data_IF_326285551979
#
_entry.id   IF_326285551979
#
_cell.length_a   1.000
_cell.length_b   1.000
_cell.length_c   1.000
_cell.angle_alpha   90.00
_cell.angle_beta   90.00
_cell.angle_gamma   90.00
#
_symmetry.space_group_name_H-M   'P 1'
#
loop_
_entity.id
_entity.type
_entity.pdbx_description
1 polymer ?
#
# COMPACT_ATOMS: atom_id res chain seq x y z
N UNK A 1 -18.89 24.34 -6.15
CA UNK A 1 -17.01 23.87 -7.06
C UNK A 1 -17.44 24.23 -8.40
N UNK A 2 -16.24 24.65 -9.03
CA UNK A 2 -16.97 25.05 -10.74
C UNK A 2 -16.56 23.49 -11.24
N UNK A 3 -17.59 22.81 -12.18
CA UNK A 3 -17.51 21.77 -12.73
C UNK A 3 -16.09 21.73 -14.15
N UNK A 4 -15.61 20.50 -13.97
CA UNK A 4 -14.47 20.08 -14.64
C UNK A 4 -15.09 20.08 -16.55
N UNK A 5 -13.65 20.74 -17.10
CA UNK A 5 -14.11 20.76 -18.40
C UNK A 5 -12.80 20.25 -19.06
N UNK A 6 -13.62 19.92 -19.82
CA UNK A 6 -12.69 19.13 -21.60
C UNK A 6 -11.54 19.78 -22.50
N UNK A 7 -11.04 19.88 -22.63
CA UNK A 7 -10.40 20.84 -24.12
C UNK A 7 -9.61 19.56 -24.65
N UNK A 8 -9.55 20.17 -26.07
CA UNK A 8 -8.78 19.11 -27.00
C UNK A 8 -8.43 19.79 -28.14
N UNK A 9 -7.18 19.58 -28.74
CA UNK A 9 -6.75 20.35 -29.83
C UNK A 9 -6.25 19.10 -31.27
N UNK A 10 -6.92 19.54 -32.40
CA UNK A 10 -6.67 19.09 -33.29
C UNK A 10 -6.23 19.02 -34.48
N UNK A 11 -5.51 18.35 -35.79
CA UNK A 11 -5.58 18.65 -37.05
C UNK A 11 -5.99 17.37 -37.80
N UNK A 12 -6.10 18.08 -39.41
CA UNK A 12 -6.90 17.43 -39.94
C UNK A 12 -5.60 17.31 -41.35
N UNK A 13 -5.21 16.04 -41.79
CA UNK A 13 -4.88 15.84 -42.93
C UNK A 13 -5.45 14.92 -44.16
N UNK A 14 -5.91 15.50 -44.53
CA UNK A 14 -6.53 14.53 -45.85
C UNK A 14 -7.98 14.52 -44.79
N UNK A 15 -8.56 13.29 -44.73
CA UNK A 15 -9.77 12.80 -44.59
C UNK A 15 -9.40 12.17 -42.67
N UNK A 16 -8.40 12.34 -42.46
CA UNK A 16 -8.21 12.10 -40.97
C UNK A 16 -7.61 13.72 -40.11
N UNK A 17 -8.29 12.98 -38.95
CA UNK A 17 -8.42 14.00 -37.75
C UNK A 17 -7.43 13.03 -36.89
N UNK A 18 -6.51 14.00 -35.85
CA UNK A 18 -5.43 13.84 -35.52
C UNK A 18 -5.86 14.56 -33.85
N UNK A 19 -5.97 14.13 -33.00
CA UNK A 19 -5.96 14.80 -31.62
C UNK A 19 -4.49 15.08 -31.06
N UNK A 20 -4.49 16.41 -31.35
CA UNK A 20 -2.39 16.66 -30.97
C UNK A 20 -2.23 17.20 -29.14
N UNK A 21 -3.21 17.48 -28.95
CA UNK A 21 -3.76 17.75 -27.28
C UNK A 21 -5.02 17.52 -26.32
N UNK A 22 -5.02 16.99 -25.34
CA UNK A 22 -6.40 16.75 -24.59
C UNK A 22 -5.98 16.91 -22.98
N UNK A 23 -6.80 17.90 -21.97
CA UNK A 23 -6.79 18.19 -21.00
C UNK A 23 -8.28 17.99 -20.36
N UNK A 24 -8.59 17.55 -19.00
CA UNK A 24 -9.42 18.13 -18.15
C UNK A 24 -8.90 19.22 -17.48
N UNK A 25 -9.84 19.93 -17.14
CA UNK A 25 -9.09 21.24 -16.16
C UNK A 25 -9.83 21.43 -14.92
N UNK A 26 -9.70 21.14 -13.81
CA UNK A 26 -10.44 21.96 -13.01
C UNK A 26 -10.00 22.81 -12.52
N UNK A 27 -10.88 23.81 -12.20
CA UNK A 27 -10.73 25.51 -11.29
C UNK A 27 -9.84 26.27 -12.78
N UNK A 28 -9.17 27.34 -12.46
CA UNK A 28 -7.72 28.32 -13.06
C UNK A 28 -6.53 27.47 -13.11
N UNK A 29 -5.86 26.69 -12.45
CA UNK A 29 -4.71 26.20 -12.86
C UNK A 29 -4.09 25.51 -13.40
N UNK A 30 -3.01 25.63 -14.11
CA UNK A 30 -2.74 25.19 -15.69
C UNK A 30 -1.51 24.07 -15.52
N UNK A 31 -1.14 24.01 -13.82
CA UNK A 31 -0.32 22.70 -13.38
C UNK A 31 -0.75 21.31 -13.28
N UNK A 32 -0.40 20.52 -13.86
CA UNK A 32 -0.86 19.47 -13.60
C UNK A 32 -0.88 18.49 -12.34
N UNK A 33 -2.49 17.63 -12.83
CA UNK A 33 -2.39 17.05 -11.33
C UNK A 33 -2.71 15.29 -11.50
N UNK A 34 -1.84 15.13 -12.80
CA UNK A 34 -1.36 14.07 -13.35
C UNK A 34 -2.08 13.65 -14.93
N UNK A 35 -1.27 12.11 -15.35
CA UNK A 35 -1.98 12.20 -16.64
C UNK A 35 -2.60 10.70 -16.90
N UNK A 36 -2.93 10.23 -17.78
CA UNK A 36 -2.99 9.00 -18.74
C UNK A 36 -2.30 8.84 -20.44
N UNK A 37 -2.38 7.63 -20.05
CA UNK A 37 -2.15 6.91 -21.62
C UNK A 37 -2.90 5.92 -22.14
N UNK A 38 -3.96 6.41 -22.62
CA UNK A 38 -5.19 5.63 -23.56
C UNK A 38 -4.73 5.68 -25.15
N UNK A 39 -5.29 4.43 -25.58
CA UNK A 39 -5.11 3.76 -26.74
C UNK A 39 -5.12 4.91 -27.59
N UNK A 40 -6.40 5.40 -28.11
CA UNK A 40 -6.67 6.74 -29.07
C UNK A 40 -7.81 7.53 -28.41
N UNK A 41 -8.15 8.80 -29.11
CA UNK A 41 -8.99 9.55 -28.78
C UNK A 41 -10.38 8.88 -28.90
N UNK A 42 -10.66 7.71 -29.31
CA UNK A 42 -11.73 7.65 -29.17
C UNK A 42 -12.76 7.90 -30.32
N UNK A 43 -14.52 8.62 -30.08
CA UNK A 43 -15.42 9.29 -31.13
C UNK A 43 -15.44 10.48 -30.10
N UNK A 44 -14.30 11.12 -29.70
CA UNK A 44 -14.58 12.27 -29.40
C UNK A 44 -14.97 13.36 -30.42
N UNK A 45 -16.53 13.69 -29.92
CA UNK A 45 -17.60 14.66 -31.01
C UNK A 45 -16.71 16.37 -30.86
N UNK A 46 -16.33 16.64 -31.50
CA UNK A 46 -16.34 18.19 -32.40
C UNK A 46 -17.31 18.74 -31.99
N UNK A 47 -17.57 19.78 -31.27
CA UNK A 47 -18.66 20.42 -31.88
C UNK A 47 -19.18 21.50 -33.33
N UNK A 48 -19.88 21.85 -33.99
CA UNK A 48 -20.20 22.47 -35.21
C UNK A 48 -19.12 23.41 -35.54
N UNK A 49 -18.64 24.40 -34.16
CA UNK A 49 -17.46 25.24 -34.87
C UNK A 49 -16.52 24.77 -35.02
N UNK A 50 -15.86 23.79 -33.97
CA UNK A 50 -14.40 23.22 -34.21
C UNK A 50 -14.18 22.42 -35.47
N UNK A 51 -15.60 21.49 -35.64
CA UNK A 51 -15.60 21.15 -37.07
C UNK A 51 -15.46 21.89 -38.13
N UNK A 52 -16.15 23.13 -38.33
CA UNK A 52 -15.91 24.14 -39.47
C UNK A 52 -15.01 24.14 -39.83
N UNK A 53 -13.72 24.64 -38.46
CA UNK A 53 -12.96 25.09 -37.91
C UNK A 53 -11.31 24.28 -38.81
N UNK A 54 -12.20 23.17 -38.42
CA UNK A 54 -11.22 21.85 -38.94
C UNK A 54 -11.03 22.13 -40.25
N UNK A 55 -11.89 21.80 -40.61
CA UNK A 55 -12.54 21.70 -42.12
C UNK A 55 -12.10 22.75 -42.81
N UNK A 56 -11.75 24.05 -42.80
CA UNK A 56 -11.57 25.12 -43.14
C UNK A 56 -10.23 25.54 -43.09
N UNK A 57 -9.56 25.60 -42.10
CA UNK A 57 -7.99 26.13 -41.44
C UNK A 57 -7.10 24.35 -41.74
N UNK A 58 -7.62 23.13 -41.16
CA UNK A 58 -6.91 22.15 -41.09
C UNK A 58 -6.39 22.03 -39.37
N UNK A 59 -6.71 22.90 -38.82
CA UNK A 59 -6.44 22.92 -37.18
C UNK A 59 -7.68 23.19 -36.72
N UNK A 60 -7.91 22.96 -35.34
CA UNK A 60 -9.16 23.49 -34.23
C UNK A 60 -8.70 22.87 -33.21
N UNK A 61 -9.16 24.10 -31.51
CA UNK A 61 -8.36 23.90 -30.19
C UNK A 61 -9.55 24.47 -29.39
N UNK A 62 -10.45 23.55 -28.64
CA UNK A 62 -11.39 24.66 -27.90
C UNK A 62 -11.80 23.36 -26.58
N UNK A 63 -13.19 23.67 -26.05
CA UNK A 63 -13.61 22.87 -24.66
C UNK A 63 -14.41 21.87 -25.49
N UNK A 64 -14.43 20.62 -25.05
CA UNK A 64 -15.21 19.18 -25.53
C UNK A 64 -16.10 19.30 -24.97
N UNK A 65 -17.81 18.56 -25.45
CA UNK A 65 -18.49 17.38 -24.85
C UNK A 65 -17.57 16.63 -24.13
N UNK A 66 -18.00 16.22 -22.53
CA UNK A 66 -17.45 15.30 -22.27
C UNK A 66 -17.76 13.89 -22.57
N UNK A 67 -17.34 12.94 -23.44
CA UNK A 67 -17.65 11.24 -23.18
C UNK A 67 -17.91 10.43 -22.22
N UNK A 68 -17.88 9.27 -22.49
CA UNK A 68 -17.62 8.39 -21.28
C UNK A 68 -16.65 8.27 -20.48
N UNK A 69 -15.68 8.20 -21.13
CA UNK A 69 -14.35 8.11 -20.95
C UNK A 69 -14.00 9.08 -20.11
N UNK A 70 -13.67 10.52 -20.38
CA UNK A 70 -13.24 11.78 -19.55
C UNK A 70 -14.15 11.88 -18.63
N UNK A 71 -15.85 11.29 -18.67
CA UNK A 71 -16.56 10.92 -17.15
C UNK A 71 -15.91 10.29 -16.30
N UNK A 72 -15.40 9.33 -16.88
CA UNK A 72 -15.00 8.32 -16.02
C UNK A 72 -13.44 8.69 -15.37
N UNK A 73 -13.04 9.55 -16.26
CA UNK A 73 -11.63 10.08 -15.36
C UNK A 73 -11.28 11.01 -14.70
N UNK A 74 -12.65 11.71 -14.72
CA UNK A 74 -13.21 12.63 -14.25
C UNK A 74 -13.64 12.18 -12.65
N UNK A 75 -14.54 11.33 -12.53
CA UNK A 75 -14.65 9.92 -11.23
C UNK A 75 -13.70 9.97 -10.91
N UNK A 76 -12.50 9.14 -11.63
CA UNK A 76 -11.32 8.57 -10.65
C UNK A 76 -10.10 9.80 -10.14
N UNK A 77 -10.44 10.87 -10.92
CA UNK A 77 -9.22 11.69 -10.24
C UNK A 77 -9.98 12.46 -9.54
N UNK A 78 -11.60 12.64 -8.99
CA UNK A 78 -12.04 12.95 -7.67
C UNK A 78 -12.31 11.66 -6.51
N UNK A 79 -12.33 11.31 -7.02
CA UNK A 79 -12.05 9.75 -6.28
C UNK A 79 -10.45 9.97 -5.53
N UNK A 80 -9.90 9.87 -6.27
CA UNK A 80 -8.23 10.29 -5.57
C UNK A 80 -7.80 11.62 -4.86
N UNK A 81 -8.44 13.01 -5.56
CA UNK A 81 -8.04 13.85 -4.60
C UNK A 81 -8.98 14.21 -3.13
N UNK A 82 -10.47 13.42 -3.31
CA UNK A 82 -11.17 13.16 -1.90
C UNK A 82 -12.11 14.63 -3.00
N UNK A 83 -13.27 14.25 -2.59
CA UNK A 83 -15.17 15.17 -2.69
C UNK A 83 -14.47 16.70 -1.83
N UNK A 84 -13.80 16.28 -0.69
CA UNK A 84 -13.90 17.78 0.39
C UNK A 84 -13.04 18.66 0.02
N UNK A 85 -11.85 18.60 -0.73
CA UNK A 85 -10.72 19.54 -0.77
C UNK A 85 -10.90 20.02 -2.64
N UNK A 86 -11.12 21.30 -2.98
CA UNK A 86 -11.39 21.84 -4.32
C UNK A 86 -9.68 21.41 -4.89
N UNK A 87 -10.42 20.93 -6.31
CA UNK A 87 -9.49 20.38 -7.26
C UNK A 87 -8.89 21.76 -7.97
N UNK A 88 -7.51 22.26 -8.38
CA UNK A 88 -7.46 22.85 -9.17
C UNK A 88 -5.87 22.66 -10.00
N UNK A 89 -6.38 22.33 -11.60
CA UNK A 89 -4.75 21.89 -12.54
C UNK A 89 -6.24 21.27 -13.72
N UNK A 90 -4.84 20.65 -14.10
CA UNK A 90 -4.74 19.81 -15.27
C UNK A 90 -4.63 18.29 -15.13
N UNK A 91 -5.44 17.32 -15.63
CA UNK A 91 -4.95 16.24 -15.88
C UNK A 91 -4.87 16.01 -17.33
N UNK A 92 -4.01 15.41 -17.73
CA UNK A 92 -3.84 15.10 -18.98
C UNK A 92 -3.98 14.10 -19.94
N UNK A 93 -4.40 13.69 -21.01
CA UNK A 93 -4.62 12.43 -21.87
C UNK A 93 -3.60 12.48 -22.91
N UNK A 94 -3.48 11.72 -22.87
CA UNK A 94 -1.92 11.19 -23.88
C UNK A 94 -2.68 10.38 -24.60
N UNK A 95 -2.47 9.40 -26.06
CA UNK A 95 -2.75 8.30 -26.55
C UNK A 95 -1.83 7.71 -27.37
N UNK A 96 -1.26 6.27 -27.46
CA UNK A 96 -0.43 5.67 -28.13
C UNK A 96 -0.62 6.36 -29.05
N UNK A 97 -1.60 6.30 -29.87
CA UNK A 97 -1.58 6.59 -31.40
C UNK A 97 -2.40 8.18 -31.48
N UNK A 98 -2.71 9.15 -31.93
CA UNK A 98 -3.36 10.27 -32.26
C UNK A 98 -4.76 10.45 -33.09
N UNK A 99 -4.51 9.03 -33.56
CA UNK A 99 -5.76 8.76 -34.91
C UNK A 99 -7.28 9.11 -33.87
N UNK A 100 -8.30 9.79 -34.33
CA UNK A 100 -9.20 10.38 -34.22
C UNK A 100 -9.70 8.88 -34.90
N UNK A 101 -11.10 8.31 -34.39
CA UNK A 101 -11.23 6.82 -35.27
C UNK A 101 -12.56 6.29 -33.70
N UNK A 102 -13.91 6.05 -34.38
CA UNK A 102 -14.89 5.63 -33.10
C UNK A 102 -14.85 4.49 -32.84
N UNK A 103 -14.23 3.28 -33.63
CA UNK A 103 -14.19 2.09 -33.59
C UNK A 103 -12.23 1.44 -32.65
N UNK A 104 -12.11 0.91 -32.24
CA UNK A 104 -10.51 0.91 -31.52
C UNK A 104 -9.55 -0.54 -32.54
N UNK A 105 -11.09 -1.40 -32.94
CA UNK A 105 -10.35 -2.03 -33.77
C UNK A 105 -9.57 -1.76 -35.06
N UNK A 106 -10.95 -0.75 -36.09
CA UNK A 106 -10.83 -0.42 -36.41
C UNK A 106 -9.68 0.83 -37.10
N UNK A 107 -9.59 1.22 -36.03
CA UNK A 107 -8.65 2.29 -35.11
C UNK A 107 -7.19 1.79 -35.61
N UNK A 108 -7.08 0.78 -34.81
CA UNK A 108 -5.58 -0.06 -35.09
C UNK A 108 -5.35 -0.45 -36.60
N UNK A 109 -6.41 -0.94 -37.57
CA UNK A 109 -5.91 -1.38 -38.58
C UNK A 109 -5.72 -0.34 -39.38
N UNK A 110 -6.67 1.00 -39.24
CA UNK A 110 -6.14 2.28 -40.27
C UNK A 110 -5.10 2.86 -39.79
N UNK A 111 -4.93 2.94 -38.78
CA UNK A 111 -3.34 3.00 -38.26
C UNK A 111 -1.75 2.47 -38.56
N UNK A 112 -2.67 0.79 -38.89
CA UNK A 112 -1.40 -0.03 -39.56
C UNK A 112 -1.28 0.47 -40.93
N UNK A 113 -2.15 0.87 -41.46
CA UNK A 113 -2.21 1.33 -43.01
C UNK A 113 -1.41 2.49 -43.13
N UNK A 114 -1.64 3.66 -42.16
CA UNK A 114 -1.41 4.91 -42.53
C UNK A 114 0.25 4.94 -42.08
N UNK A 115 0.75 3.71 -41.40
CA UNK A 115 2.13 3.99 -40.84
C UNK A 115 2.97 3.14 -42.26
N UNK A 116 1.87 2.18 -42.92
CA UNK A 116 2.77 1.29 -44.04
C UNK A 116 2.81 2.08 -45.19
N UNK A 117 1.70 2.99 -45.33
CA UNK A 117 1.74 4.06 -46.52
C UNK A 117 2.88 5.32 -46.58
N UNK A 118 3.38 5.49 -44.96
CA UNK A 118 4.54 6.13 -45.12
C UNK A 118 3.67 7.37 -44.64
N UNK A 119 2.27 7.60 -44.27
CA UNK A 119 1.25 8.71 -43.56
C UNK A 119 1.24 8.94 -42.01
N UNK A 120 2.15 8.33 -41.78
CA UNK A 120 1.99 8.51 -40.09
C UNK A 120 3.31 8.20 -39.80
N UNK A 121 4.02 9.15 -38.93
CA UNK A 121 5.20 9.07 -38.04
C UNK A 121 5.10 7.61 -36.95
N UNK A 122 5.83 6.53 -36.69
CA UNK A 122 5.55 5.54 -35.81
C UNK A 122 6.10 6.51 -34.03
N UNK A 123 6.62 7.42 -34.37
CA UNK A 123 7.04 8.27 -32.73
C UNK A 123 6.38 9.49 -33.33
N UNK A 124 5.31 9.56 -34.07
CA UNK A 124 4.20 11.06 -33.66
C UNK A 124 3.11 11.36 -33.06
N UNK A 125 3.16 10.40 -32.11
CA UNK A 125 2.60 10.71 -30.78
C UNK A 125 3.35 10.35 -29.20
N UNK A 126 4.75 10.59 -29.81
CA UNK A 126 5.62 10.50 -28.72
C UNK A 126 5.56 11.77 -27.90
N UNK A 127 5.58 11.92 -26.93
CA UNK A 127 6.02 13.61 -25.99
C UNK A 127 7.47 13.32 -25.43
N UNK A 128 7.86 15.03 -25.49
CA UNK A 128 9.38 14.36 -24.91
C UNK A 128 9.18 14.14 -23.62
N UNK A 129 10.48 13.45 -23.39
CA UNK A 129 10.90 13.00 -21.79
C UNK A 129 10.62 14.14 -20.90
N UNK A 130 10.73 15.50 -21.07
CA UNK A 130 10.93 16.69 -19.84
C UNK A 130 9.44 16.73 -19.66
N UNK A 131 8.14 16.90 -20.67
CA UNK A 131 7.09 16.89 -20.63
C UNK A 131 6.41 16.06 -19.58
N UNK A 132 6.90 14.32 -19.56
CA UNK A 132 6.25 13.04 -18.39
C UNK A 132 6.57 14.03 -17.33
N UNK A 133 8.01 14.28 -17.39
CA UNK A 133 8.39 14.79 -15.91
C UNK A 133 7.47 15.80 -15.16
N UNK A 134 6.43 16.32 -15.55
CA UNK A 134 6.21 17.46 -15.50
C UNK A 134 4.57 16.89 -14.61
N UNK A 135 4.49 15.75 -14.88
CA UNK A 135 3.25 14.85 -14.15
C UNK A 135 3.79 14.10 -13.09
N UNK A 136 3.07 14.44 -11.51
CA UNK A 136 3.10 13.76 -10.66
C UNK A 136 3.29 12.03 -10.58
N UNK A 137 2.26 11.93 -11.82
CA UNK A 137 1.60 10.45 -12.32
C UNK A 137 1.02 9.80 -13.32
N UNK A 138 1.12 8.99 -13.97
CA UNK A 138 0.67 8.49 -14.87
C UNK A 138 -0.29 7.20 -14.89
N UNK A 139 -1.56 7.48 -15.30
CA UNK A 139 -2.78 6.20 -15.05
C UNK A 139 -2.43 5.66 -16.64
N UNK A 140 -2.03 4.39 -16.53
CA UNK A 140 -1.65 3.67 -18.04
C UNK A 140 -3.21 2.78 -18.19
N UNK A 141 -3.90 2.90 -19.44
CA UNK A 141 -5.32 2.53 -20.03
C UNK A 141 -5.52 2.26 -21.31
N UNK A 142 -4.01 1.95 -22.14
CA UNK A 142 -4.55 1.70 -23.45
C UNK A 142 -4.84 0.44 -23.96
N UNK A 143 -5.42 -0.47 -22.99
CA UNK A 143 -6.32 -1.79 -23.34
C UNK A 143 -5.32 -2.79 -23.45
N UNK A 144 -6.03 -4.09 -23.70
CA UNK A 144 -5.18 -5.59 -23.74
C UNK A 144 -5.99 -6.33 -24.52
N UNK A 145 -6.33 -5.88 -25.60
CA UNK A 145 -6.62 -6.46 -26.57
C UNK A 145 -4.91 -6.52 -27.32
N UNK A 146 -4.66 -7.72 -28.35
CA UNK A 146 -3.45 -7.77 -29.21
C UNK A 146 -3.81 -8.81 -30.30
N UNK A 147 -3.25 -8.47 -31.57
CA UNK A 147 -3.37 -9.10 -32.91
C UNK A 147 -2.31 -9.06 -33.32
N UNK A 148 -2.19 -10.78 -34.11
CA UNK A 148 -0.68 -10.77 -34.69
C UNK A 148 -0.30 -9.89 -35.72
N UNK A 149 -1.38 -9.51 -36.42
CA UNK A 149 -0.72 -8.20 -37.47
C UNK A 149 -0.87 -6.57 -37.27
N UNK A 150 -0.95 -6.53 -35.95
CA UNK A 150 -0.59 -5.21 -35.39
C UNK A 150 0.85 -4.68 -34.76
N UNK A 151 1.27 -4.77 -35.58
CA UNK A 151 3.02 -4.62 -36.01
C UNK A 151 3.10 -3.02 -35.35
N UNK A 152 3.04 -2.37 -35.78
CA UNK A 152 3.50 -1.17 -35.62
C UNK A 152 2.63 -0.59 -34.59
N UNK A 153 1.42 -0.95 -34.14
CA UNK A 153 0.96 -0.59 -32.91
C UNK A 153 1.70 -1.05 -31.75
N UNK A 154 2.41 -2.20 -31.66
CA UNK A 154 3.21 -2.81 -30.37
C UNK A 154 4.82 -1.74 -30.61
N UNK A 155 4.72 -1.62 -31.94
CA UNK A 155 6.17 -0.47 -31.80
C UNK A 155 6.21 0.56 -31.09
N UNK A 156 4.72 1.14 -31.47
CA UNK A 156 4.68 2.58 -31.02
C UNK A 156 4.46 2.39 -29.84
N UNK A 157 3.46 1.33 -28.79
CA UNK A 157 3.61 0.66 -27.82
C UNK A 157 4.97 0.77 -27.34
N UNK A 158 5.93 0.17 -27.27
CA UNK A 158 7.49 -0.21 -26.95
C UNK A 158 8.28 1.45 -26.73
N UNK A 159 8.04 1.79 -27.54
CA UNK A 159 8.55 3.33 -27.50
C UNK A 159 7.51 4.32 -26.27
N UNK A 160 6.77 4.15 -26.45
CA UNK A 160 5.89 4.61 -24.88
C UNK A 160 6.64 4.25 -23.53
N UNK A 161 6.97 3.29 -23.51
CA UNK A 161 7.00 1.93 -22.56
C UNK A 161 8.30 2.57 -22.21
N UNK A 162 9.15 2.46 -23.14
CA UNK A 162 10.66 3.17 -23.05
C UNK A 162 10.89 4.69 -22.26
N UNK A 163 9.60 5.52 -23.00
CA UNK A 163 9.43 7.26 -22.59
C UNK A 163 9.21 7.11 -21.07
N UNK A 164 8.34 6.14 -20.73
CA UNK A 164 8.02 5.68 -19.31
C UNK A 164 8.92 5.91 -18.52
N UNK A 165 9.92 4.76 -18.55
CA UNK A 165 10.85 4.06 -17.68
C UNK A 165 11.75 5.38 -17.97
N UNK A 166 12.58 6.09 -18.85
CA UNK A 166 13.35 6.97 -18.98
C UNK A 166 12.77 8.13 -18.21
N UNK A 167 11.43 7.96 -18.62
CA UNK A 167 10.73 9.45 -17.55
C UNK A 167 10.88 9.60 -15.95
N UNK A 168 11.03 7.81 -15.59
CA UNK A 168 11.12 7.30 -13.98
C UNK A 168 9.79 8.24 -13.83
N UNK A 169 8.30 8.49 -14.38
CA UNK A 169 7.40 8.88 -13.69
C UNK A 169 7.01 8.04 -13.26
N UNK A 170 5.89 8.10 -11.40
CA UNK A 170 5.79 6.65 -11.38
C UNK A 170 4.20 6.30 -11.94
N UNK A 171 3.96 5.34 -12.46
CA UNK A 171 2.75 4.78 -13.04
C UNK A 171 1.98 3.85 -12.36
N UNK A 172 0.68 3.82 -12.59
CA UNK A 172 -0.53 2.54 -11.96
C UNK A 172 -1.48 2.27 -13.11
N UNK A 173 -2.27 1.22 -12.97
CA UNK A 173 -3.23 1.34 -13.96
C UNK A 173 -3.54 -0.46 -13.32
N UNK A 174 -4.66 -0.71 -14.21
CA UNK A 174 -5.12 -2.38 -13.88
C UNK A 174 -4.64 -3.04 -14.88
N UNK A 175 -3.41 -3.94 -14.16
CA UNK A 175 -2.46 -4.36 -15.04
C UNK A 175 -3.56 -5.85 -15.69
N UNK A 176 -2.95 -6.65 -16.71
CA UNK A 176 -3.49 -7.88 -17.43
C UNK A 176 -2.35 -8.84 -16.84
N UNK A 177 -3.24 -10.03 -16.15
CA UNK A 177 -3.00 -11.31 -15.64
C UNK A 177 -1.60 -11.64 -16.03
N UNK A 178 -1.75 -11.81 -17.51
CA UNK A 178 -0.78 -12.74 -18.53
C UNK A 178 0.00 -12.07 -19.35
N UNK A 179 -0.35 -10.15 -19.50
CA UNK A 179 0.67 -9.43 -20.43
C UNK A 179 0.72 -8.20 -19.78
N UNK A 180 2.06 -7.39 -20.30
CA UNK A 180 2.18 -6.13 -19.76
C UNK A 180 1.58 -4.84 -19.88
N UNK A 181 -0.12 -5.63 -20.25
CA UNK A 181 -1.23 -4.74 -20.58
C UNK A 181 -1.91 -4.10 -19.78
N UNK A 182 -2.57 -3.04 -19.98
CA UNK A 182 -3.13 -2.38 -19.08
C UNK A 182 -4.64 -2.39 -19.44
N UNK A 183 -5.52 -2.39 -18.33
CA UNK A 183 -7.03 -2.64 -19.00
C UNK A 183 -7.45 -0.93 -19.12
N UNK A 184 -8.20 -0.61 -19.75
CA UNK A 184 -8.92 0.63 -20.46
C UNK A 184 -9.67 1.31 -19.09
N UNK A 185 -9.64 2.49 -18.21
CA UNK A 185 -10.26 2.93 -17.33
C UNK A 185 -11.81 3.05 -17.51
N UNK A 186 -12.48 3.37 -18.88
CA UNK A 186 -14.17 2.70 -18.84
C UNK A 186 -14.38 1.69 -19.61
N UNK A 187 -14.67 0.65 -18.75
CA UNK A 187 -14.85 -0.65 -19.73
C UNK A 187 -16.18 -0.28 -20.03
N UNK A 188 -16.53 -1.11 -21.16
CA UNK A 188 -17.63 -1.01 -22.80
C UNK A 188 -18.80 -1.29 -21.76
N UNK A 189 -19.19 -2.12 -20.66
CA UNK A 189 -20.19 -2.71 -20.25
C UNK A 189 -20.32 -1.20 -19.25
N UNK A 190 -21.08 -0.64 -19.31
CA UNK A 190 -21.66 0.63 -18.13
C UNK A 190 -21.75 0.54 -16.91
N UNK A 191 -22.01 -1.06 -16.65
CA UNK A 191 -22.64 -1.38 -14.96
C UNK A 191 -21.19 -1.68 -14.18
N UNK A 192 -19.83 -2.01 -14.85
CA UNK A 192 -18.33 -1.99 -14.66
C UNK A 192 -17.94 -1.28 -14.02
N UNK A 193 -18.24 0.13 -14.23
CA UNK A 193 -17.74 1.12 -14.61
C UNK A 193 -17.37 1.96 -13.14
N UNK A 194 -18.20 1.89 -12.38
CA UNK A 194 -18.07 2.40 -10.91
C UNK A 194 -17.11 1.14 -10.01
N UNK A 195 -17.06 -0.22 -10.72
CA UNK A 195 -16.21 -0.91 -9.85
C UNK A 195 -14.87 -0.61 -10.51
N UNK A 196 -14.59 -0.28 -11.65
CA UNK A 196 -13.26 0.10 -12.18
C UNK A 196 -12.98 1.21 -11.74
N UNK A 197 -13.41 2.00 -11.37
CA UNK A 197 -13.17 3.66 -10.91
C UNK A 197 -12.26 3.29 -9.58
N UNK A 198 -13.31 2.04 -8.61
CA UNK A 198 -13.20 2.09 -7.37
C UNK A 198 -11.56 1.21 -7.01
N UNK A 199 -11.40 0.26 -8.17
CA UNK A 199 -10.52 -0.28 -8.17
C UNK A 199 -9.39 0.68 -8.91
N UNK A 200 -9.31 1.43 -9.59
CA UNK A 200 -7.94 2.41 -10.09
C UNK A 200 -7.45 2.89 -8.61
N UNK A 201 -8.82 3.95 -8.14
CA UNK A 201 -8.23 4.65 -6.91
C UNK A 201 -7.66 4.33 -6.01
N UNK A 202 -8.19 2.88 -5.64
CA UNK A 202 -7.57 1.74 -4.61
C UNK A 202 -5.87 1.49 -5.07
N UNK A 203 -5.76 1.25 -6.27
CA UNK A 203 -4.33 1.09 -6.86
C UNK A 203 -3.71 1.88 -6.50
N UNK A 204 -4.44 3.41 -7.22
CA UNK A 204 -3.42 4.44 -6.87
C UNK A 204 -3.56 5.02 -5.13
N UNK A 205 -3.96 4.76 -4.54
CA UNK A 205 -3.67 4.93 -2.42
C UNK A 205 -2.53 3.90 -2.23
N UNK A 206 -2.66 2.68 -2.61
CA UNK A 206 -1.86 1.41 -2.74
C UNK A 206 0.11 2.13 -3.09
N UNK A 207 0.19 2.97 -3.82
CA UNK A 207 1.13 3.06 -4.86
C UNK A 207 1.84 4.49 -3.91
N UNK A 208 0.42 5.40 -3.88
CA UNK A 208 0.94 7.10 -3.74
C UNK A 208 0.42 6.78 -2.44
N UNK A 209 -0.04 6.70 -1.85
CA UNK A 209 -0.65 7.20 -0.19
C UNK A 209 -0.31 6.23 0.77
N UNK A 210 0.83 5.81 0.39
CA UNK A 210 1.77 4.88 1.32
C UNK A 210 2.39 5.90 2.77
N UNK A 211 2.07 5.85 4.02
CA UNK A 211 2.24 6.99 5.16
C UNK A 211 3.89 5.66 5.59
N UNK A 212 4.89 6.79 5.15
CA UNK A 212 5.92 6.14 6.37
C UNK A 212 5.96 6.34 7.67
N UNK A 213 6.76 5.99 8.23
CA UNK A 213 7.18 6.18 9.46
C UNK A 213 8.74 6.31 10.03
N UNK A 214 8.87 6.77 11.05
CA UNK A 214 10.66 6.70 11.75
C UNK A 214 10.36 5.52 12.42
N UNK A 215 11.62 4.84 12.55
CA UNK A 215 12.03 3.81 12.93
C UNK A 215 11.30 4.25 15.00
N UNK A 216 11.36 5.54 15.53
CA UNK A 216 11.24 6.33 16.45
C UNK A 216 9.56 5.79 16.48
N UNK A 217 9.11 6.00 15.47
CA UNK A 217 7.79 5.91 15.90
C UNK A 217 7.05 4.60 16.61
N UNK A 218 7.69 3.39 16.65
CA UNK A 218 7.74 2.09 16.70
C UNK A 218 7.72 2.13 18.38
N UNK A 219 8.36 2.94 19.10
CA UNK A 219 8.81 2.98 20.32
C UNK A 219 7.14 3.55 21.05
N UNK A 220 7.29 3.15 22.46
CA UNK A 220 5.86 3.75 23.32
C UNK A 220 6.39 4.69 23.40
N UNK A 221 5.23 6.21 23.50
CA UNK A 221 5.61 7.58 23.63
C UNK A 221 5.09 8.13 25.06
N UNK A 222 4.20 7.22 25.51
CA UNK A 222 3.44 7.34 26.91
C UNK A 222 4.43 6.72 28.05
N UNK A 223 4.82 7.45 29.18
CA UNK A 223 6.00 7.34 30.68
C UNK A 223 4.46 6.33 31.43
N UNK A 224 4.57 5.57 31.51
CA UNK A 224 3.39 5.01 32.58
C UNK A 224 4.10 4.47 34.12
N UNK A 225 3.70 4.68 35.10
CA UNK A 225 3.53 3.86 36.40
C UNK A 225 3.13 2.58 36.16
N UNK A 226 4.46 1.67 36.51
CA UNK A 226 4.03 0.54 36.90
C UNK A 226 3.43 -0.31 37.44
N UNK A 227 2.13 -0.69 37.54
CA UNK A 227 0.97 -1.02 38.63
C UNK A 227 0.79 -2.65 38.80
N UNK A 228 1.40 -3.42 39.65
CA UNK A 228 0.90 -4.91 39.56
C UNK A 228 -0.57 -4.65 39.34
N UNK A 229 -0.83 -6.41 39.12
CA UNK A 229 -2.40 -6.24 38.84
C UNK A 229 -2.77 -7.86 39.62
N UNK A 230 -1.88 -8.19 39.89
CA UNK A 230 -1.93 -9.65 40.70
C UNK A 230 -1.22 -9.26 42.02
N UNK A 231 -1.62 -10.08 43.27
CA UNK A 231 -0.48 -10.00 44.51
C UNK A 231 0.42 -11.54 44.13
N UNK A 232 1.33 -10.85 44.57
CA UNK A 232 2.59 -12.25 45.20
C UNK A 232 2.14 -13.03 45.85
N UNK A 233 2.10 -14.40 45.23
CA UNK A 233 1.96 -15.41 46.69
C UNK A 233 3.28 -15.75 47.48
N UNK A 234 3.50 -15.22 48.38
CA UNK A 234 5.17 -15.45 49.20
C UNK A 234 5.47 -16.58 49.10
N UNK A 235 4.41 -17.77 49.01
CA UNK A 235 4.70 -18.85 49.90
C UNK A 235 5.61 -19.73 48.40
N UNK A 236 5.54 -19.45 46.99
CA UNK A 236 5.93 -20.11 46.12
C UNK A 236 7.04 -19.68 45.25
N UNK A 237 8.50 -19.74 46.75
CA UNK A 237 9.84 -19.52 46.64
C UNK A 237 10.56 -20.36 45.41
N UNK A 238 9.67 -21.03 44.86
CA UNK A 238 10.46 -21.82 43.50
C UNK A 238 9.42 -21.89 42.34
N UNK A 239 9.08 -20.60 41.41
CA UNK A 239 7.99 -20.51 40.37
C UNK A 239 8.09 -21.75 39.51
N UNK A 240 8.01 -22.61 39.43
CA UNK A 240 8.40 -23.72 38.48
C UNK A 240 6.82 -24.16 37.81
N UNK A 241 6.76 -24.03 36.76
CA UNK A 241 5.61 -24.12 35.96
C UNK A 241 4.73 -22.45 35.51
N UNK A 242 3.15 -22.62 35.18
CA UNK A 242 2.59 -21.32 35.17
C UNK A 242 2.18 -21.18 35.90
N UNK A 243 2.18 -19.88 36.20
CA UNK A 243 1.65 -19.05 37.39
C UNK A 243 1.36 -17.62 36.83
N UNK A 244 0.54 -16.93 37.78
CA UNK A 244 -0.47 -15.90 37.62
C UNK A 244 0.36 -14.37 37.37
N UNK A 245 0.87 -13.51 36.65
CA UNK A 245 2.04 -12.67 36.68
C UNK A 245 0.63 -11.65 37.38
N UNK A 246 2.45 -10.89 38.68
CA UNK A 246 2.28 -9.86 39.27
C UNK A 246 2.09 -8.37 37.87
N UNK A 247 2.79 -8.45 37.08
CA UNK A 247 2.91 -7.56 35.77
C UNK A 247 2.26 -7.01 34.72
N UNK A 248 1.72 -6.70 35.07
CA UNK A 248 0.44 -5.46 34.10
C UNK A 248 0.21 -6.07 32.15
N UNK A 249 0.20 -6.44 31.62
CA UNK A 249 0.33 -6.46 30.15
C UNK A 249 -0.52 -5.34 29.76
N UNK A 250 -1.32 -4.68 30.02
CA UNK A 250 -2.09 -3.63 29.77
C UNK A 250 -1.17 -2.07 29.52
N UNK A 251 0.21 -2.25 30.55
CA UNK A 251 0.87 -1.37 30.23
C UNK A 251 1.43 -0.90 29.11
N UNK A 252 2.08 -1.90 28.11
CA UNK A 252 2.66 -1.90 27.00
C UNK A 252 1.37 -1.62 25.93
N UNK A 253 -0.29 -1.94 25.83
CA UNK A 253 -0.83 -1.04 24.85
C UNK A 253 -1.32 0.61 25.00
N UNK A 254 -1.56 0.70 26.68
CA UNK A 254 -1.57 2.36 27.05
C UNK A 254 0.10 3.01 27.06
N UNK A 255 1.09 2.13 27.26
CA UNK A 255 2.06 3.18 26.29
C UNK A 255 2.10 3.77 24.94
N UNK A 256 0.99 3.27 24.10
CA UNK A 256 1.09 4.34 23.08
C UNK A 256 -0.29 4.72 23.31
N UNK A 257 0.07 6.43 22.89
CA UNK A 257 -1.38 7.23 22.93
C UNK A 257 -2.41 6.70 21.76
N UNK A 258 -2.52 6.39 20.92
CA UNK A 258 -3.34 6.02 20.28
C UNK A 258 -4.20 4.74 20.28
N UNK A 259 -3.27 3.98 21.78
CA UNK A 259 -4.46 2.55 21.84
C UNK A 259 -5.16 2.79 23.20
N UNK A 260 -5.95 2.05 23.43
CA UNK A 260 -6.96 1.43 24.44
C UNK A 260 -7.26 -0.31 24.64
N UNK A 261 -7.72 -0.52 25.67
CA UNK A 261 -8.48 -1.36 25.60
C UNK A 261 -9.71 -1.06 25.91
N UNK A 262 -10.28 -1.93 25.17
CA UNK A 262 -12.27 -1.80 25.16
C UNK A 262 -12.66 -1.89 26.58
N UNK A 263 -13.54 -0.90 26.63
CA UNK A 263 -14.17 -0.96 28.06
C UNK A 263 -15.10 -2.05 28.27
N UNK A 264 -15.08 -2.62 29.29
CA UNK A 264 -15.60 -3.69 29.76
C UNK A 264 -14.84 -4.93 29.85
N UNK A 265 -13.61 -5.19 29.00
CA UNK A 265 -12.51 -5.81 29.32
C UNK A 265 -11.08 -5.52 29.67
N UNK A 266 -10.06 -6.35 29.99
CA UNK A 266 -8.90 -6.19 30.65
C UNK A 266 -7.94 -6.79 30.59
N UNK A 267 -6.59 -6.75 30.19
CA UNK A 267 -5.16 -8.13 29.64
C UNK A 267 -4.80 -8.68 31.15
N UNK A 268 -4.73 -9.68 31.07
CA UNK A 268 -4.32 -10.47 32.15
C UNK A 268 -3.36 -11.68 31.74
N UNK A 269 -1.92 -12.16 32.49
CA UNK A 269 -0.91 -13.04 31.50
C UNK A 269 -0.64 -14.29 32.41
N UNK A 270 -0.19 -14.81 32.50
CA UNK A 270 0.54 -16.01 32.80
C UNK A 270 1.80 -16.05 32.45
N UNK A 271 2.62 -16.39 33.52
CA UNK A 271 3.85 -16.57 32.86
C UNK A 271 4.66 -18.15 33.59
N UNK A 272 5.38 -18.48 32.77
CA UNK A 272 6.00 -19.78 32.89
C UNK A 272 7.22 -19.63 33.19
N UNK A 273 8.01 -20.82 34.03
CA UNK A 273 9.21 -20.40 34.42
C UNK A 273 10.08 -21.91 35.19
N UNK A 274 10.93 -22.57 34.22
CA UNK A 274 11.31 -23.49 34.39
C UNK A 274 12.34 -24.02 35.54
N UNK A 275 12.32 -22.84 36.70
CA UNK A 275 13.65 -22.71 37.76
C UNK A 275 15.07 -22.80 36.70
N UNK A 276 15.27 -22.86 35.76
CA UNK A 276 16.71 -22.40 35.57
C UNK A 276 16.83 -21.16 34.42
N UNK A 277 15.97 -20.30 34.56
CA UNK A 277 15.95 -19.35 34.03
C UNK A 277 15.29 -18.80 32.58
N UNK A 278 14.88 -19.48 32.02
CA UNK A 278 13.79 -20.10 30.65
C UNK A 278 12.84 -20.09 31.47
N UNK A 279 11.74 -18.99 30.57
CA UNK A 279 10.32 -18.54 30.85
C UNK A 279 9.61 -18.18 29.52
N UNK A 280 8.70 -18.15 29.14
CA UNK A 280 7.68 -17.80 28.69
C UNK A 280 6.43 -17.15 29.22
N UNK A 281 5.46 -16.87 28.27
CA UNK A 281 4.13 -15.93 28.86
C UNK A 281 3.03 -16.31 28.15
N UNK A 282 2.22 -16.06 28.59
CA UNK A 282 0.70 -15.84 27.71
C UNK A 282 -0.26 -14.39 27.87
N UNK A 283 -0.95 -13.77 27.14
CA UNK A 283 -1.61 -12.89 27.76
C UNK A 283 -2.99 -12.96 26.93
N UNK A 284 -3.84 -13.05 27.91
CA UNK A 284 -5.01 -13.22 27.52
C UNK A 284 -6.27 -11.58 28.28
N UNK A 285 -7.56 -11.40 27.20
CA UNK A 285 -8.14 -10.75 27.42
C UNK A 285 -9.47 -11.33 27.90
N UNK A 286 -10.15 -10.67 29.44
CA UNK A 286 -10.85 -11.27 29.93
C UNK A 286 -11.65 -10.34 30.57
N UNK A 287 -13.56 -10.55 30.34
CA UNK A 287 -14.21 -9.42 31.02
C UNK A 287 -13.57 -8.63 32.16
N UNK A 288 -13.92 -7.31 32.42
CA UNK A 288 -13.26 -6.59 33.40
C UNK A 288 -13.51 -7.21 35.02
N UNK A 289 -15.12 -7.56 35.14
CA UNK A 289 -15.38 -8.24 36.43
C UNK A 289 -14.65 -9.34 36.79
N UNK A 290 -14.24 -10.13 35.94
CA UNK A 290 -13.49 -12.05 36.15
C UNK A 290 -12.61 -11.39 36.67
N UNK A 291 -11.78 -12.38 37.73
CA UNK A 291 -10.32 -12.46 37.87
C UNK A 291 -10.14 -13.32 36.93
N UNK A 292 -8.41 -13.30 36.99
CA UNK A 292 -7.63 -14.47 36.03
C UNK A 292 -7.76 -15.55 36.98
N UNK A 293 -8.17 -16.78 36.35
CA UNK A 293 -8.24 -18.16 36.85
C UNK A 293 -7.44 -18.33 37.24
N UNK A 294 -7.15 -20.11 38.33
CA UNK A 294 -5.81 -20.13 39.06
C UNK A 294 -5.07 -21.06 37.67
N UNK A 295 -3.88 -21.21 37.01
CA UNK A 295 -3.13 -21.68 36.39
C UNK A 295 -3.98 -23.53 36.14
N UNK A 296 -3.86 -23.94 37.32
CA UNK A 296 -3.81 -25.05 37.63
C UNK A 296 -5.40 -25.77 37.52
N UNK A 297 -6.84 -24.85 36.97
CA UNK A 297 -7.69 -25.02 37.03
C UNK A 297 -8.14 -25.48 35.42
N UNK A 298 -7.09 -24.48 34.97
CA UNK A 298 -7.32 -24.24 33.44
C UNK A 298 -7.35 -24.91 32.57
N UNK A 299 -8.10 -25.12 31.74
CA UNK A 299 -8.24 -26.10 30.31
C UNK A 299 -6.14 -25.58 29.80
N UNK A 300 -5.74 -26.77 29.06
CA UNK A 300 -4.28 -26.82 28.46
C UNK A 300 -4.20 -27.31 26.99
N UNK A 301 -3.90 -26.17 26.26
CA UNK A 301 -3.74 -25.68 25.09
C UNK A 301 -3.13 -26.96 24.39
N UNK A 302 -2.83 -27.24 23.05
CA UNK A 302 -2.36 -28.15 22.67
C UNK A 302 -0.99 -27.63 21.86
N UNK A 303 -0.12 -26.51 22.37
CA UNK A 303 0.90 -25.75 22.39
C UNK A 303 1.74 -25.60 23.18
N UNK A 304 2.91 -25.43 22.34
CA UNK A 304 4.41 -25.40 23.06
C UNK A 304 3.94 -25.02 24.89
N UNK A 305 4.67 -26.06 25.52
CA UNK A 305 4.50 -25.55 26.99
C UNK A 305 3.03 -25.89 27.69
N UNK A 306 2.11 -25.93 26.51
CA UNK A 306 0.33 -26.46 27.21
C UNK A 306 0.24 -25.36 28.08
N UNK A 307 0.40 -24.00 27.67
CA UNK A 307 -0.52 -22.57 27.88
C UNK A 307 -2.33 -23.19 28.94
N UNK A 308 -1.88 -22.38 29.57
CA UNK A 308 -3.45 -22.44 30.41
C UNK A 308 -4.25 -21.30 29.83
N UNK A 309 -5.31 -21.55 29.45
CA UNK A 309 -6.43 -20.98 28.85
C UNK A 309 -7.56 -21.13 30.08
N UNK A 310 -8.33 -19.31 30.42
CA UNK A 310 -9.03 -19.08 31.16
C UNK A 310 -10.40 -19.48 30.51
N UNK A 311 -11.50 -20.40 30.87
CA UNK A 311 -12.69 -20.23 30.52
C UNK A 311 -13.53 -19.06 30.01
N UNK A 312 -13.18 -18.03 30.81
CA UNK A 312 -13.67 -16.72 30.73
C UNK A 312 -12.46 -16.05 29.24
N UNK A 313 -11.74 -16.15 28.39
CA UNK A 313 -11.14 -15.53 27.90
C UNK A 313 -11.50 -15.59 26.56
N UNK A 314 -11.14 -14.84 25.14
CA UNK A 314 -11.59 -14.74 24.48
C UNK A 314 -10.73 -15.05 23.63
N UNK A 315 -10.68 -15.47 22.41
CA UNK A 315 -10.09 -16.36 21.33
C UNK A 315 -8.40 -15.41 21.41
N UNK A 316 -8.81 -14.47 21.13
CA UNK A 316 -7.52 -13.38 20.41
C UNK A 316 -7.48 -11.84 21.52
N UNK A 317 -6.48 -11.65 21.92
CA UNK A 317 -6.27 -10.40 22.96
C UNK A 317 -6.76 -8.96 22.03
N UNK A 318 -6.59 -9.41 20.91
CA UNK A 318 -6.42 -8.64 19.70
C UNK A 318 -7.64 -7.40 19.64
N UNK A 319 -9.21 -8.81 19.85
CA UNK A 319 -10.31 -8.45 19.81
C UNK A 319 -10.61 -7.15 20.87
N UNK A 320 -10.02 -6.91 21.57
CA UNK A 320 -10.23 -5.80 22.87
C UNK A 320 -9.25 -4.82 22.56
N UNK A 321 -8.41 -4.42 21.66
CA UNK A 321 -7.98 -3.10 21.09
C UNK A 321 -8.53 -2.69 20.62
N UNK A 322 -8.37 -1.19 20.95
CA UNK A 322 -9.11 -0.04 20.56
C UNK A 322 -8.23 0.96 19.77
N UNK A 323 -8.45 1.52 18.99
CA UNK A 323 -7.28 2.96 18.79
C UNK A 323 -8.29 3.73 17.85
N UNK A 324 -7.84 4.86 17.45
CA UNK A 324 -8.52 6.10 16.09
C UNK A 324 -8.38 5.52 14.77
N UNK A 325 -8.26 4.25 14.12
CA UNK A 325 -7.71 3.80 13.01
C UNK A 325 -7.27 4.79 12.55
N UNK A 326 -6.19 5.72 12.50
CA UNK A 326 -4.99 6.35 11.96
C UNK A 326 -4.10 5.52 11.89
N UNK A 327 -2.92 5.38 10.63
CA UNK A 327 -2.48 4.91 10.30
C UNK A 327 -1.20 4.82 11.27
N UNK A 328 -1.21 5.48 12.40
CA UNK A 328 -0.21 5.28 13.10
C UNK A 328 -0.45 4.50 14.55
N UNK A 329 -1.94 4.82 14.64
CA UNK A 329 -2.57 3.65 15.68
C UNK A 329 -2.07 2.04 14.68
N UNK A 330 -2.45 2.08 13.88
CA UNK A 330 -2.44 0.29 13.39
C UNK A 330 -0.77 0.25 13.34
N UNK A 331 0.34 1.13 13.19
CA UNK A 331 1.49 1.19 13.52
C UNK A 331 2.09 0.78 15.12
N UNK A 332 1.27 1.31 16.14
CA UNK A 332 1.17 0.95 17.07
C UNK A 332 0.99 -0.03 17.50
N UNK A 333 -0.64 -0.50 16.86
CA UNK A 333 -1.13 -1.67 17.67
C UNK A 333 -0.30 -3.17 16.81
N UNK A 334 0.53 -2.60 15.50
CA UNK A 334 1.38 -3.66 15.38
C UNK A 334 2.68 -4.20 16.23
N UNK A 335 2.67 -2.98 16.91
CA UNK A 335 4.20 -3.47 17.94
C UNK A 335 3.36 -4.09 18.71
N UNK A 336 2.74 -3.55 19.59
CA UNK A 336 1.60 -4.02 20.95
C UNK A 336 1.60 -5.36 20.41
N UNK A 337 1.68 -6.01 19.67
CA UNK A 337 0.87 -7.03 19.14
C UNK A 337 2.22 -8.21 19.48
N UNK A 338 3.49 -7.80 19.10
CA UNK A 338 4.67 -8.61 18.90
C UNK A 338 5.06 -8.77 20.94
N UNK A 339 4.62 -7.11 21.08
CA UNK A 339 5.66 -7.34 22.36
C UNK A 339 4.52 -7.73 23.75
N UNK A 340 3.11 -8.04 23.20
CA UNK A 340 2.35 -9.01 24.14
C UNK A 340 2.32 -10.42 23.84
N UNK A 341 2.49 -10.70 22.49
CA UNK A 341 3.04 -12.18 22.24
C UNK A 341 4.25 -12.54 22.84
N UNK A 342 5.28 -11.52 23.52
CA UNK A 342 6.07 -11.90 24.08
C UNK A 342 6.65 -11.86 25.43
N UNK A 343 5.15 -11.31 26.09
CA UNK A 343 5.21 -11.04 27.43
C UNK A 343 5.72 -12.07 28.52
N UNK A 344 6.49 -11.80 29.12
CA UNK A 344 6.51 -12.77 30.13
C UNK A 344 8.22 -13.57 30.41
N UNK A 345 8.31 -13.74 28.74
CA UNK A 345 9.08 -14.48 27.74
C UNK A 345 10.81 -14.42 28.65
N UNK A 346 11.87 -15.09 28.47
CA UNK A 346 12.94 -14.95 29.14
C UNK A 346 13.77 -16.35 28.53
N UNK A 347 15.26 -15.55 28.24
CA UNK A 347 16.23 -16.50 27.72
C UNK A 347 15.80 -16.56 26.50
N UNK A 348 15.95 -18.04 26.24
CA UNK A 348 15.35 -19.10 25.28
C UNK A 348 13.99 -18.56 24.51
N UNK A 349 13.38 -18.26 25.43
CA UNK A 349 12.01 -17.43 25.56
C UNK A 349 11.62 -16.38 23.96
N UNK A 350 12.84 -15.71 24.21
CA UNK A 350 12.60 -14.31 23.60
C UNK A 350 13.30 -14.42 22.13
N UNK A 351 12.64 -13.94 21.50
CA UNK A 351 13.13 -13.67 19.65
C UNK A 351 12.57 -12.14 19.74
N UNK A 352 11.66 -11.50 19.53
CA UNK A 352 11.05 -10.15 19.06
C UNK A 352 11.74 -8.87 20.05
N UNK A 353 12.14 -9.25 21.36
CA UNK A 353 13.06 -8.22 21.67
C UNK A 353 14.75 -8.51 21.60
N UNK A 354 14.73 -9.32 21.22
CA UNK A 354 16.16 -9.10 20.13
C UNK A 354 15.84 -7.91 18.35
N UNK A 355 14.55 -8.41 17.77
CA UNK A 355 14.68 -7.13 16.85
C UNK A 355 15.16 -6.19 16.66
N UNK A 356 15.82 -5.58 15.89
CA UNK A 356 15.83 -4.01 16.09
C UNK A 356 15.22 -3.23 14.69
N UNK A 357 14.36 -2.64 14.46
CA UNK A 357 13.24 -2.47 13.85
C UNK A 357 14.58 -1.27 12.69
N UNK A 358 14.33 -1.40 11.26
CA UNK A 358 15.03 -0.68 10.47
C UNK A 358 14.10 0.70 9.87
N UNK A 359 14.49 1.49 9.47
CA UNK A 359 16.26 2.00 9.26
C UNK A 359 16.41 1.86 11.02
N UNK A 360 17.84 1.78 11.32
CA UNK A 360 18.57 2.17 12.96
C UNK A 360 18.98 3.54 13.00
N UNK A 361 18.73 4.29 14.11
CA UNK A 361 18.87 5.43 14.12
C UNK A 361 19.96 5.31 14.76
N UNK A 362 21.19 6.29 13.62
CA UNK A 362 22.33 6.72 14.79
C UNK A 362 21.95 7.19 16.10
N UNK A 363 21.21 6.96 17.27
CA UNK A 363 21.08 7.47 18.53
C UNK A 363 22.50 6.80 19.00
N UNK A 364 24.20 8.43 19.24
CA UNK A 364 24.90 8.09 19.95
C UNK A 364 26.19 7.34 20.09
N UNK A 365 27.21 7.29 19.34
CA UNK A 365 28.30 7.08 19.54
C UNK A 365 28.78 5.61 19.73
N UNK A 366 27.77 4.45 20.22
CA UNK A 366 28.02 2.87 20.46
C UNK A 366 28.00 2.42 18.98
N UNK A 367 29.47 2.44 18.33
CA UNK A 367 29.63 1.69 17.15
C UNK A 367 29.52 0.61 17.25
N UNK A 368 28.80 -0.57 18.04
CA UNK A 368 28.82 -1.78 18.16
C UNK A 368 28.00 -2.78 17.65
N UNK A 369 27.16 -2.46 16.90
CA UNK A 369 26.40 -3.62 16.54
C UNK A 369 26.55 -3.03 14.63
N UNK A 370 26.78 -2.23 14.35
CA UNK A 370 26.57 -1.76 13.16
C UNK A 370 28.02 -1.74 12.39
N UNK A 371 29.13 -2.33 12.29
CA UNK A 371 30.26 -2.41 11.86
C UNK A 371 30.42 -3.72 11.14
N UNK A 372 29.90 -4.79 11.83
CA UNK A 372 30.24 -6.12 11.41
C UNK A 372 29.18 -7.23 10.93
N UNK A 373 28.42 -6.78 10.62
CA UNK A 373 26.66 -7.44 9.98
C UNK A 373 26.18 -6.78 8.31
N UNK A 374 26.91 -5.88 8.19
CA UNK A 374 26.26 -5.09 6.83
C UNK A 374 26.82 -5.71 5.43
N UNK A 375 28.34 -6.26 5.82
CA UNK A 375 28.88 -6.56 4.42
C UNK A 375 28.89 -7.42 3.51
N UNK A 376 28.13 -8.99 4.15
CA UNK A 376 27.89 -10.07 3.74
C UNK A 376 26.46 -10.53 3.90
N UNK A 377 25.67 -9.81 3.18
CA UNK A 377 24.33 -10.46 3.20
C UNK A 377 24.09 -11.31 2.45
N UNK A 378 23.95 -13.03 2.69
CA UNK A 378 23.06 -13.84 1.52
C UNK A 378 21.71 -13.63 1.16
N UNK A 379 21.40 -12.85 0.23
CA UNK A 379 19.93 -12.54 -0.29
C UNK A 379 19.37 -13.68 -0.63
N UNK A 380 18.07 -13.72 0.04
CA UNK A 380 17.36 -15.14 -0.25
C UNK A 380 16.13 -14.22 -0.75
N UNK A 381 15.45 -13.20 -0.69
CA UNK A 381 14.28 -12.27 -1.81
C UNK A 381 15.17 -10.73 -1.97
N UNK A 382 14.52 -10.31 -3.33
CA UNK A 382 15.08 -8.76 -3.70
C UNK A 382 14.95 -8.11 -2.40
N UNK A 383 15.99 -7.02 -2.26
CA UNK A 383 16.01 -5.58 -1.30
C UNK A 383 14.94 -4.91 -1.39
N UNK A 384 13.89 -4.63 -0.67
CA UNK A 384 13.07 -3.77 -0.14
C UNK A 384 13.02 -2.46 -0.64
N UNK A 385 12.50 -2.02 -1.51
CA UNK A 385 12.47 -0.42 -1.97
C UNK A 385 11.78 0.52 -0.75
N UNK A 386 11.13 0.05 0.52
CA UNK A 386 10.94 0.74 1.39
C UNK A 386 11.51 0.21 2.40
N UNK A 387 12.59 1.03 3.39
CA UNK A 387 13.24 0.27 4.60
C UNK A 387 12.51 0.63 5.79
N UNK A 388 12.03 1.70 5.66
CA UNK A 388 11.26 2.10 7.26
C UNK A 388 9.90 1.54 7.48
N UNK A 389 9.59 1.85 8.16
CA UNK A 389 7.85 1.13 9.15
C UNK A 389 6.99 2.13 7.90
N UNK A 390 6.26 1.71 6.92
CA UNK A 390 4.95 1.72 6.45
C UNK A 390 3.38 1.32 6.74
N UNK A 391 2.76 2.93 6.18
CA UNK A 391 1.14 2.09 6.64
C UNK A 391 0.50 2.36 4.89
N UNK A 392 -0.42 1.24 4.57
CA UNK A 392 -1.06 1.41 3.49
C UNK A 392 -2.28 0.56 3.21
N UNK A 393 -3.27 0.65 2.49
CA UNK A 393 -4.15 -0.44 2.19
C UNK A 393 -4.57 -1.39 1.39
N UNK A 394 -4.38 -2.40 1.68
CA UNK A 394 -4.26 -3.49 0.42
C UNK A 394 -5.47 -3.88 -0.11
N UNK A 395 -5.51 -4.46 -1.43
CA UNK A 395 -6.58 -4.39 -2.64
C UNK A 395 -8.09 -4.49 -2.10
N UNK A 396 -7.99 -5.33 -0.94
CA UNK A 396 -9.26 -5.55 -0.54
C UNK A 396 -9.52 -4.69 0.69
N UNK A 397 -9.22 -3.56 0.98
CA UNK A 397 -9.41 -2.51 1.86
C UNK A 397 -8.94 -2.59 3.21
N UNK A 398 -8.31 -3.67 3.19
CA UNK A 398 -7.72 -3.73 4.62
C UNK A 398 -6.74 -2.53 4.89
N UNK A 399 -6.48 -2.46 6.27
CA UNK A 399 -5.36 -1.40 6.69
C UNK A 399 -3.98 -2.47 6.82
N UNK A 400 -2.61 -2.29 6.18
CA UNK A 400 -1.33 -2.98 6.43
C UNK A 400 -0.51 -2.22 6.52
N UNK A 401 0.69 -2.59 7.78
CA UNK A 401 1.20 -2.04 8.53
C UNK A 401 2.95 -2.76 7.88
N UNK A 402 3.76 -2.65 7.22
CA UNK A 402 4.83 -3.17 7.11
C UNK A 402 5.95 -2.61 7.52
N UNK A 403 7.42 -3.49 8.18
CA UNK A 403 7.96 -2.96 8.52
C UNK A 403 9.67 -4.21 8.63
N UNK A 404 10.77 -3.75 8.41
CA UNK A 404 11.72 -4.39 8.29
C UNK A 404 12.04 -4.82 9.78
N UNK A 405 13.13 -5.87 10.24
CA UNK A 405 14.03 -6.30 11.40
C UNK A 405 15.21 -6.61 10.99
N UNK A 406 15.97 -6.63 11.92
CA UNK A 406 17.38 -7.55 12.02
C UNK A 406 17.23 -8.02 13.00
N UNK A 407 17.26 -9.67 13.26
CA UNK A 407 17.49 -10.41 14.47
C UNK A 407 18.78 -10.80 14.80
N UNK A 408 19.77 -10.77 15.89
CA UNK A 408 20.44 -11.35 16.01
C UNK A 408 21.02 -12.87 16.57
N UNK A 409 19.80 -13.32 16.96
CA UNK A 409 20.09 -14.76 17.54
C UNK A 409 20.14 -15.91 16.14
N UNK A 410 21.02 -17.22 16.84
CA UNK A 410 21.61 -17.52 16.30
C UNK A 410 22.09 -17.50 14.60
N UNK A 411 21.93 -17.25 13.35
CA UNK A 411 21.94 -16.58 12.53
C UNK A 411 21.43 -15.32 11.78
N UNK A 412 22.28 -14.54 12.40
CA UNK A 412 21.84 -13.29 11.88
C UNK A 412 20.64 -13.10 10.70
N UNK A 413 19.92 -12.26 11.02
CA UNK A 413 18.24 -12.41 9.93
C UNK A 413 17.90 -10.93 9.61
N UNK A 414 17.88 -10.75 8.19
CA UNK A 414 17.27 -9.38 8.11
C UNK A 414 15.51 -9.87 7.79
N UNK A 415 14.78 -9.87 8.25
CA UNK A 415 12.88 -10.24 8.10
C UNK A 415 12.39 -8.54 7.83
N UNK A 416 11.16 -9.52 7.14
CA UNK A 416 10.22 -8.58 6.64
C UNK A 416 8.97 -8.84 7.68
N UNK A 417 8.21 -8.04 8.20
CA UNK A 417 6.73 -8.05 8.99
C UNK A 417 5.67 -7.55 7.95
N UNK A 418 4.87 -8.16 7.78
CA UNK A 418 3.72 -7.57 6.91
C UNK A 418 2.11 -7.56 7.91
N UNK A 419 1.71 -7.05 8.45
CA UNK A 419 0.55 -7.21 9.21
C UNK A 419 -0.45 -6.68 8.60
N UNK A 420 -1.65 -7.49 8.27
CA UNK A 420 -2.85 -7.00 7.82
C UNK A 420 -3.76 -7.60 8.87
N UNK A 421 -4.48 -6.45 8.90
CA UNK A 421 -6.10 -5.89 10.01
C UNK A 421 -6.97 -6.17 9.33
N UNK A 422 -7.91 -6.65 9.90
CA UNK A 422 -9.36 -6.68 10.18
C UNK A 422 -10.07 -5.12 9.53
N UNK A 423 -11.08 -5.20 9.05
CA UNK A 423 -11.41 -3.45 8.23
C UNK A 423 -12.02 -3.01 9.82
N UNK A 424 -12.99 -4.17 10.67
CA UNK A 424 -13.87 -3.28 11.68
C UNK A 424 -13.06 -3.11 12.66
N UNK A 425 -11.73 -4.19 13.39
CA UNK A 425 -11.05 -3.54 14.38
C UNK A 425 -9.70 -4.23 14.36
N UNK A 426 -8.81 -4.04 15.16
CA UNK A 426 -7.39 -4.51 15.31
C UNK A 426 -7.19 -6.16 15.39
N UNK A 427 -7.86 -6.36 15.18
CA UNK A 427 -7.46 -8.08 14.85
C UNK A 427 -6.44 -8.19 13.86
N UNK A 428 -5.60 -8.62 13.26
CA UNK A 428 -4.83 -8.69 12.43
C UNK A 428 -3.79 -10.38 12.19
N UNK A 429 -3.76 -10.52 10.89
CA UNK A 429 -2.50 -11.68 10.44
C UNK A 429 -1.51 -11.06 10.24
N UNK A 430 -0.29 -11.75 10.65
CA UNK A 430 1.56 -11.12 10.50
C UNK A 430 1.79 -12.66 10.06
N UNK A 431 2.79 -12.17 8.66
CA UNK A 431 3.43 -12.70 7.86
C UNK A 431 4.80 -12.33 8.35
N UNK A 432 5.71 -13.12 7.72
CA UNK A 432 7.35 -12.81 8.59
C UNK A 432 7.99 -13.51 7.32
N UNK A 433 9.05 -12.72 6.53
CA UNK A 433 9.45 -13.33 5.77
C UNK A 433 11.13 -12.77 5.44
N UNK A 434 11.99 -13.79 5.84
CA UNK A 434 13.29 -13.90 5.82
C UNK A 434 13.53 -13.19 4.40
N UNK A 435 14.43 -12.21 4.32
CA UNK A 435 14.70 -11.50 3.13
C UNK A 435 15.97 -11.66 3.29
N UNK A 436 16.93 -11.91 3.93
CA UNK A 436 18.61 -12.32 3.66
C UNK A 436 18.88 -12.62 5.26
N UNK A 437 20.04 -13.83 5.12
CA UNK A 437 20.79 -14.30 6.20
C UNK A 437 21.98 -13.64 6.32
N UNK A 438 22.66 -13.25 7.36
CA UNK A 438 24.17 -12.65 7.67
C UNK A 438 25.40 -13.68 8.44
N UNK A 439 26.15 -13.31 8.95
CA UNK A 439 26.87 -14.00 9.48
C UNK A 439 26.33 -14.74 10.75
N UNK A 440 27.48 -15.41 11.98
CA UNK A 440 27.01 -15.34 13.36
C UNK A 440 26.26 -14.41 13.97
N UNK A 441 25.15 -15.32 14.77
CA UNK A 441 24.70 -14.33 15.94
C UNK A 441 25.05 -14.70 16.99
N UNK A 442 24.13 -14.28 18.09
CA UNK A 442 24.40 -14.91 19.37
C UNK A 442 23.33 -15.61 19.67
N UNK A 443 23.67 -16.74 20.99
CA UNK A 443 23.37 -18.34 21.15
C UNK A 443 23.13 -17.94 22.51
N UNK A 444 21.85 -17.82 23.52
CA UNK A 444 21.82 -17.77 24.88
C UNK A 444 22.24 -19.22 24.98
#
# INVERSE_FOLDING_TARGET
MIEPKAYGSFVKRGENIYRTSAFIQWGDSKESIGACILQNPGSAKLDKKLTQLLDTVGSASGWLAEDPTMKQLVSIVEGIYGVDKPISGRFHIYNIFNLQSPTSVNAIDHLENLVSSGKYDNSESLVKTDELKLHPWILLGWGVRQENGWKNYRLIKEKWHNLIRESKVPCFGKKHHKSDDYYHPCPLISSNRPMMAKELITLYKQKFCIQRFTSYATKPNLILESKQVEKYDDKDEHFHGWYRTPENPESIVKGFSHLSIQNGYKLRAYQFSDGGGNGNGIVWAIPEEKELQDSADCERLDEFLSPPKPANALSDYMQVIEGDKTPLSYLQAAISYHELKEFGAQWHGTSWGRNVILPQQEESGEESFGRYIYNEWEMIEEEPEIKEPYFYYSKEGNPVIVFQTINDIGTVTWNKYVHVFSKDDYTLKVEQTCIATGGCGIIF
#
